data_IF_564835941825
#
_entry.id   IF_564835941825
#
_cell.length_a   1.000
_cell.length_b   1.000
_cell.length_c   1.000
_cell.angle_alpha   90.00
_cell.angle_beta   90.00
_cell.angle_gamma   90.00
#
_symmetry.space_group_name_H-M   'P 1'
#
loop_
_entity.id
_entity.type
_entity.pdbx_description
1 polymer ?
#
# COMPACT_ATOMS: atom_id res chain seq x y z
N UNK A 1 -16.26 -10.94 -7.20
CA UNK A 1 -15.45 -10.70 -8.16
C UNK A 1 -14.66 -11.72 -9.00
N UNK A 2 -14.69 -11.17 -10.36
CA UNK A 2 -13.25 -12.63 -10.84
C UNK A 2 -12.00 -12.20 -10.06
N UNK A 3 -11.54 -13.56 -10.12
CA UNK A 3 -9.94 -13.61 -9.29
C UNK A 3 -9.46 -13.04 -10.14
N UNK A 4 -9.07 -12.66 -11.69
CA UNK A 4 -8.45 -12.10 -12.46
C UNK A 4 -8.71 -10.08 -12.22
N UNK A 5 -9.42 -9.72 -11.68
CA UNK A 5 -10.07 -8.45 -11.31
C UNK A 5 -9.37 -8.37 -9.57
N UNK A 6 -9.65 -9.49 -8.68
CA UNK A 6 -8.88 -9.26 -7.66
C UNK A 6 -7.74 -9.35 -7.66
N UNK A 7 -6.76 -9.98 -8.78
CA UNK A 7 -5.47 -10.32 -9.40
C UNK A 7 -5.08 -8.11 -9.76
N UNK A 8 -5.61 -7.99 -10.65
CA UNK A 8 -4.90 -6.28 -10.97
C UNK A 8 -5.55 -6.04 -9.61
N UNK A 9 -6.56 -5.83 -9.40
CA UNK A 9 -6.81 -4.92 -7.89
C UNK A 9 -5.42 -4.91 -7.19
N UNK A 10 -5.32 -5.94 -6.63
CA UNK A 10 -4.13 -5.77 -6.00
C UNK A 10 -3.08 -5.41 -6.29
N UNK A 11 -2.43 -5.60 -7.71
CA UNK A 11 -1.31 -5.77 -8.14
C UNK A 11 -1.38 -3.49 -8.13
N UNK A 12 -2.52 -3.24 -8.62
CA UNK A 12 -2.23 -1.82 -8.66
C UNK A 12 -2.54 -1.20 -7.20
N UNK A 13 -2.88 -1.47 -6.19
CA UNK A 13 -3.16 -1.38 -4.83
C UNK A 13 -1.53 -1.41 -4.85
N UNK A 14 -0.83 -2.11 -4.79
CA UNK A 14 0.62 -2.62 -4.35
C UNK A 14 1.50 -1.71 -4.92
N UNK A 15 1.41 -1.07 -6.33
CA UNK A 15 1.86 -0.10 -6.92
C UNK A 15 1.41 1.15 -6.36
N UNK A 16 0.60 1.78 -6.25
CA UNK A 16 0.17 2.80 -5.55
C UNK A 16 0.89 3.13 -4.07
N UNK A 17 1.19 2.11 -3.02
CA UNK A 17 1.48 1.62 -2.17
C UNK A 17 3.16 1.95 -2.49
N UNK A 18 3.80 1.31 -3.43
CA UNK A 18 5.01 1.56 -3.84
C UNK A 18 5.53 3.28 -4.42
N UNK A 19 4.62 3.94 -4.94
CA UNK A 19 4.62 4.89 -5.15
C UNK A 19 4.44 6.02 -4.18
N UNK A 20 3.60 5.32 -3.23
CA UNK A 20 3.65 6.99 -1.70
C UNK A 20 4.71 6.75 -1.10
N UNK A 21 5.37 5.49 -1.16
CA UNK A 21 6.45 5.13 -0.26
C UNK A 21 7.37 5.48 -1.08
N UNK A 22 7.76 5.68 -2.20
CA UNK A 22 8.80 6.53 -2.98
C UNK A 22 8.75 7.54 -2.68
N UNK A 23 7.64 8.37 -2.71
CA UNK A 23 7.58 9.78 -2.78
C UNK A 23 7.83 10.86 -1.11
N UNK A 24 7.07 9.72 -0.17
CA UNK A 24 7.76 9.69 1.11
C UNK A 24 9.52 9.72 1.53
N UNK A 25 10.05 9.26 1.12
CA UNK A 25 11.56 8.96 0.73
C UNK A 25 12.22 9.73 -0.41
N UNK A 26 11.65 10.39 -1.32
CA UNK A 26 12.60 11.10 -1.78
C UNK A 26 11.79 12.41 -2.44
N UNK A 27 10.42 12.67 -2.11
CA UNK A 27 9.76 13.69 -2.57
C UNK A 27 9.89 15.02 -1.26
N UNK A 28 8.87 16.18 -1.50
CA UNK A 28 8.76 16.87 -0.74
C UNK A 28 8.74 16.85 1.07
N UNK A 29 7.73 15.29 1.19
CA UNK A 29 8.13 15.16 2.89
C UNK A 29 8.58 14.69 3.41
N UNK A 30 10.06 14.76 2.94
CA UNK A 30 11.27 14.75 3.32
C UNK A 30 11.48 16.04 5.16
N UNK A 31 11.17 17.32 4.56
CA UNK A 31 11.35 18.38 4.97
C UNK A 31 9.84 19.05 6.09
N UNK A 32 8.75 17.59 6.14
CA UNK A 32 7.93 18.38 6.66
C UNK A 32 8.24 18.00 7.97
N UNK A 33 8.08 19.56 8.85
CA UNK A 33 8.03 19.50 10.53
C UNK A 33 6.61 20.23 10.91
N UNK A 34 6.72 19.84 12.07
CA UNK A 34 5.31 20.37 12.79
C UNK A 34 4.16 18.95 12.85
N UNK A 35 2.91 19.30 12.43
CA UNK A 35 1.88 18.53 12.44
C UNK A 35 1.83 17.93 11.31
N UNK A 36 2.50 18.47 10.01
CA UNK A 36 2.53 17.48 8.68
C UNK A 36 3.35 16.14 8.87
N UNK A 37 4.50 16.46 10.00
CA UNK A 37 5.35 15.12 10.35
C UNK A 37 4.46 13.35 10.57
N UNK A 38 3.40 13.79 11.34
CA UNK A 38 2.31 13.18 11.98
C UNK A 38 1.96 12.43 10.74
N UNK A 39 1.22 13.57 9.63
CA UNK A 39 0.96 12.57 8.71
C UNK A 39 1.68 12.21 7.50
N UNK A 40 3.10 12.37 7.54
CA UNK A 40 3.79 11.48 6.83
C UNK A 40 3.86 10.36 7.82
N UNK A 41 4.10 9.92 9.23
CA UNK A 41 3.84 8.87 9.22
C UNK A 41 2.84 7.86 9.18
N UNK A 42 1.57 8.58 9.42
CA UNK A 42 0.39 8.23 9.34
C UNK A 42 0.53 7.59 7.52
N UNK A 43 0.65 8.20 6.63
CA UNK A 43 1.19 7.92 4.98
C UNK A 43 1.97 6.60 4.99
N UNK A 44 3.26 6.71 5.45
CA UNK A 44 3.97 5.33 6.02
C UNK A 44 3.28 4.31 6.20
N UNK A 45 2.54 3.97 7.07
CA UNK A 45 1.96 3.11 8.20
C UNK A 45 0.92 2.56 6.90
N UNK A 46 0.26 3.94 6.37
CA UNK A 46 -0.83 3.91 4.99
C UNK A 46 -0.48 2.85 4.01
N UNK A 47 0.88 2.80 3.41
CA UNK A 47 1.63 2.15 2.66
C UNK A 47 1.58 0.88 2.64
N UNK A 48 2.39 0.68 4.08
CA UNK A 48 2.26 -0.83 4.71
C UNK A 48 0.98 -1.32 4.46
N UNK A 49 -0.24 -1.06 5.23
CA UNK A 49 -1.52 -1.33 5.00
C UNK A 49 -1.57 -1.50 3.47
N UNK A 50 -1.69 -0.55 2.82
CA UNK A 50 -1.56 -1.34 1.02
C UNK A 50 -1.07 -2.76 0.59
N UNK A 51 0.24 -2.80 1.15
CA UNK A 51 1.10 -3.65 0.71
C UNK A 51 0.35 -5.16 1.35
N UNK A 52 -0.14 -5.14 2.64
CA UNK A 52 -0.82 -6.04 3.43
C UNK A 52 -2.10 -6.15 2.37
N UNK A 53 -2.78 -5.54 2.00
CA UNK A 53 -4.33 -5.52 1.32
C UNK A 53 -4.00 -6.22 0.03
N UNK A 54 -2.84 -5.74 -0.89
CA UNK A 54 -2.68 -6.10 -2.35
C UNK A 54 -2.08 -7.26 -2.02
N UNK A 55 -1.25 -7.95 -1.13
CA UNK A 55 -0.91 -9.05 -1.05
C UNK A 55 -2.47 -10.07 -0.88
N UNK A 56 -3.11 -9.44 -0.35
CA UNK A 56 -4.22 -10.71 -0.03
C UNK A 56 -5.16 -10.60 -1.02
N UNK A 57 -5.47 -9.62 -1.63
CA UNK A 57 -6.51 -9.58 -2.98
C UNK A 57 -5.31 -10.48 -4.61
N UNK A 58 -3.79 -10.72 -4.29
CA UNK A 58 -3.01 -11.29 -5.55
C UNK A 58 -3.56 -12.85 -5.02
N UNK A 59 -3.45 -13.04 -3.94
CA UNK A 59 -3.00 -14.18 -3.62
C UNK A 59 -4.28 -14.65 -2.50
N UNK A 60 -5.40 -15.02 -2.90
CA UNK A 60 -6.47 -15.10 -1.67
C UNK A 60 -6.47 -16.34 -1.18
N UNK A 61 -6.36 -16.69 -0.09
CA UNK A 61 -5.85 -17.48 1.22
C UNK A 61 -7.16 -18.65 0.43
N UNK A 62 -6.93 -19.86 -0.29
CA UNK A 62 -7.76 -20.87 -0.88
C UNK A 62 -8.58 -21.78 0.76
N UNK A 63 -9.99 -21.94 0.21
CA UNK A 63 -10.44 -22.81 1.45
C UNK A 63 -9.26 -24.12 1.76
N UNK A 64 -8.23 -24.46 0.46
CA UNK A 64 -7.51 -25.87 0.68
C UNK A 64 -6.68 -25.73 1.35
N UNK A 65 -5.94 -24.72 1.87
CA UNK A 65 -4.87 -23.92 2.44
C UNK A 65 -5.39 -24.02 4.12
N UNK A 66 -6.13 -24.72 4.77
CA UNK A 66 -6.49 -24.21 6.01
C UNK A 66 -6.99 -26.18 6.52
#
# INVERSE_FOLDING_TARGET
MSPAISRLAGIAILLVGIAVALWLAFGPPQDWEGGMRWLRHGLVWGSLGLALLSARLIFPATAKDA
#
